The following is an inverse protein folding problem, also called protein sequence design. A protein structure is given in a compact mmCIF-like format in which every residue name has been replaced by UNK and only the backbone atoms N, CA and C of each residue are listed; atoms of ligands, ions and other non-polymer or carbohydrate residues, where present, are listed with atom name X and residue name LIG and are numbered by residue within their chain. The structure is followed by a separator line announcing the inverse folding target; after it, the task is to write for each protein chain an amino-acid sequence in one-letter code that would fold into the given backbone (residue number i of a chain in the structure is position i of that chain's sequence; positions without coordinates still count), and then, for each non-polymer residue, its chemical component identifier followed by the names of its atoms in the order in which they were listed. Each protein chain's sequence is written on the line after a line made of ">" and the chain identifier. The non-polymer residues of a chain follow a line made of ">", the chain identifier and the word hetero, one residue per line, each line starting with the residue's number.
data_IF_817106527303
#
_entry.id   IF_817106527303
#
_cell.length_a   1.000
_cell.length_b   1.000
_cell.length_c   1.000
_cell.angle_alpha   90.00
_cell.angle_beta   90.00
_cell.angle_gamma   90.00
#
_symmetry.space_group_name_H-M   'P 1'
#
loop_
_entity.id
_entity.type
_entity.pdbx_description
1 polymer ?
#
# COMPACT_ATOMS: atom_id res chain seq x y z
N UNK A 1 -23.15 9.76 -13.03
CA UNK A 1 -22.62 9.68 -12.05
C UNK A 1 -20.99 9.99 -11.91
N UNK A 2 -20.59 10.73 -11.78
CA UNK A 2 -18.71 11.29 -11.95
C UNK A 2 -18.12 10.79 -11.65
N UNK A 3 -17.18 10.70 -11.37
CA UNK A 3 -15.76 10.06 -10.36
C UNK A 3 -15.78 10.52 -8.82
N UNK A 4 -16.22 12.10 -8.63
CA UNK A 4 -16.74 11.97 -7.29
C UNK A 4 -17.08 11.10 -6.25
N UNK A 5 -18.57 11.28 -6.71
CA UNK A 5 -19.74 9.88 -6.00
C UNK A 5 -19.09 8.82 -5.33
N UNK A 6 -18.41 8.18 -6.56
CA UNK A 6 -17.69 7.12 -5.92
C UNK A 6 -16.83 6.98 -5.22
N UNK A 7 -15.22 7.97 -5.17
CA UNK A 7 -15.31 8.12 -4.41
C UNK A 7 -15.12 9.14 -2.97
N UNK A 8 -16.50 9.61 -2.75
CA UNK A 8 -17.19 9.73 -2.02
C UNK A 8 -17.90 8.58 -1.10
N UNK A 9 -18.42 7.70 -1.63
CA UNK A 9 -18.96 6.52 -1.47
C UNK A 9 -18.08 5.85 -0.74
N UNK A 10 -16.38 5.26 -0.97
CA UNK A 10 -15.54 4.98 -0.76
C UNK A 10 -14.33 5.61 0.19
N UNK A 11 -15.11 6.65 0.75
CA UNK A 11 -14.02 7.54 1.66
C UNK A 11 -14.07 7.22 3.36
N UNK A 12 -15.25 6.72 3.80
CA UNK A 12 -15.19 5.83 4.72
C UNK A 12 -14.78 4.62 5.07
N UNK A 13 -13.82 4.55 6.38
CA UNK A 13 -13.60 3.07 6.46
C UNK A 13 -14.69 2.13 6.65
N UNK A 14 -15.93 2.35 7.59
CA UNK A 14 -16.94 1.99 7.60
C UNK A 14 -17.51 1.12 6.15
N UNK A 15 -17.62 2.17 5.22
CA UNK A 15 -17.98 2.18 3.84
C UNK A 15 -16.91 1.04 3.25
N UNK A 16 -15.73 1.20 3.44
CA UNK A 16 -14.59 0.12 2.48
C UNK A 16 -14.94 -1.37 3.34
N UNK A 17 -15.13 -1.57 4.54
CA UNK A 17 -15.42 -2.70 5.28
C UNK A 17 -17.08 -3.29 5.00
N UNK A 18 -17.98 -3.02 4.92
CA UNK A 18 -18.98 -3.04 3.92
C UNK A 18 -19.09 -4.27 3.17
N UNK A 19 -18.17 -3.01 1.83
CA UNK A 19 -18.15 -3.40 0.44
C UNK A 19 -17.01 -4.84 0.25
N UNK A 20 -16.30 -5.18 1.58
CA UNK A 20 -15.14 -5.77 1.04
C UNK A 20 -16.15 -7.14 2.01
N UNK A 21 -16.97 -7.11 2.88
CA UNK A 21 -17.79 -8.21 3.22
C UNK A 21 -18.91 -8.71 2.69
N UNK A 22 -19.11 -7.77 1.77
CA UNK A 22 -20.16 -7.95 0.56
C UNK A 22 -19.87 -8.44 -0.40
N UNK A 23 -18.35 -8.54 -1.08
CA UNK A 23 -17.65 -9.23 -2.16
C UNK A 23 -17.74 -10.47 -1.67
N UNK A 24 -17.09 -10.89 -0.92
CA UNK A 24 -17.14 -12.43 -0.42
C UNK A 24 -18.31 -13.09 -0.23
N UNK A 25 -19.94 -12.37 0.21
CA UNK A 25 -20.64 -13.23 0.01
C UNK A 25 -21.91 -12.33 0.10
N UNK A 26 -23.30 -12.19 -0.51
CA UNK A 26 -24.32 -11.49 0.06
C UNK A 26 -24.94 -11.78 1.50
N UNK A 27 -24.94 -10.42 2.56
CA UNK A 27 -25.25 -10.22 3.87
C UNK A 27 -26.60 -9.63 4.03
N UNK A 28 -27.13 -10.59 4.88
CA UNK A 28 -28.85 -9.70 5.40
C UNK A 28 -28.25 -8.33 6.60
N UNK A 29 -28.73 -7.61 6.50
CA UNK A 29 -28.41 -6.20 7.68
C UNK A 29 -28.31 -6.86 8.95
N UNK A 30 -29.01 -7.67 9.40
CA UNK A 30 -28.40 -8.36 10.81
C UNK A 30 -27.06 -9.01 10.99
N UNK A 31 -26.84 -9.67 9.61
CA UNK A 31 -25.33 -10.11 9.63
C UNK A 31 -24.40 -8.82 9.69
N UNK A 32 -24.39 -8.15 8.99
CA UNK A 32 -23.55 -6.75 8.44
C UNK A 32 -23.40 -5.67 9.88
N UNK A 33 -24.42 -5.44 10.67
CA UNK A 33 -24.67 -5.15 11.61
C UNK A 33 -23.76 -5.69 12.97
N UNK A 34 -23.91 -6.63 12.96
CA UNK A 34 -23.57 -8.24 13.91
C UNK A 34 -22.07 -8.39 13.97
N UNK A 35 -21.45 -7.81 12.49
CA UNK A 35 -20.07 -8.17 12.44
C UNK A 35 -19.38 -6.91 12.06
N UNK A 36 -20.00 -5.58 11.90
CA UNK A 36 -19.47 -4.64 12.16
C UNK A 36 -19.18 -4.04 13.26
N UNK A 37 -20.20 -4.83 14.19
CA UNK A 37 -20.33 -4.16 15.46
C UNK A 37 -20.52 -2.87 15.69
N UNK A 38 -21.63 -2.23 14.85
CA UNK A 38 -22.38 -0.79 15.02
C UNK A 38 -23.44 -1.08 14.86
N UNK A 39 -24.03 0.16 15.36
CA UNK A 39 -25.68 0.53 15.69
C UNK A 39 -26.37 0.48 14.06
N UNK A 40 -27.51 0.07 14.59
CA UNK A 40 -28.61 -0.16 13.07
C UNK A 40 -28.69 1.57 12.22
N UNK A 41 -28.88 2.50 13.25
CA UNK A 41 -28.81 3.52 12.46
C UNK A 41 -27.80 3.90 11.72
N UNK A 42 -26.53 3.74 12.13
CA UNK A 42 -25.23 3.61 11.55
C UNK A 42 -24.97 3.17 10.12
N UNK A 43 -25.39 1.91 10.39
CA UNK A 43 -25.16 1.19 9.23
C UNK A 43 -26.43 1.40 8.12
N UNK A 44 -27.47 1.81 8.56
CA UNK A 44 -28.41 2.19 7.62
C UNK A 44 -27.91 3.78 6.46
N UNK A 45 -27.55 4.50 7.59
CA UNK A 45 -26.72 5.65 6.60
C UNK A 45 -25.44 5.35 5.95
N UNK A 46 -24.53 4.65 6.30
CA UNK A 46 -23.76 4.08 5.50
C UNK A 46 -24.10 3.08 4.01
N UNK A 47 -25.41 2.48 4.58
CA UNK A 47 -26.04 1.35 3.29
C UNK A 47 -26.60 2.49 2.38
N UNK A 48 -26.94 3.13 2.69
CA UNK A 48 -27.72 4.61 1.54
C UNK A 48 -26.70 4.99 0.99
N UNK A 49 -25.35 5.33 1.80
CA UNK A 49 -24.53 6.01 0.80
C UNK A 49 -24.07 5.26 -0.31
N UNK A 50 -24.42 3.40 -0.40
CA UNK A 50 -23.36 3.29 -0.61
C UNK A 50 -24.86 2.42 -1.68
N UNK A 51 -25.28 2.97 -2.02
CA UNK A 51 -26.93 2.66 -3.02
C UNK A 51 -26.52 2.75 -3.81
N UNK A 52 -25.37 3.41 -4.89
CA UNK A 52 -25.10 2.85 -6.15
C UNK A 52 -24.01 1.71 -6.40
N UNK A 53 -23.91 1.45 -5.31
CA UNK A 53 -22.99 0.33 -5.71
C UNK A 53 -23.14 -1.55 -5.05
N UNK A 54 -24.46 -1.18 -4.39
CA UNK A 54 -25.33 -2.47 -3.93
C UNK A 54 -26.74 -2.55 -4.13
N UNK A 55 -27.02 -4.03 -4.11
CA UNK A 55 -28.11 -4.24 -4.44
C UNK A 55 -28.98 -4.97 -3.09
N UNK A 56 -30.29 -4.94 -3.16
CA UNK A 56 -31.19 -5.74 -1.89
C UNK A 56 -31.76 -6.75 -2.80
N UNK A 57 -31.07 -8.58 -2.83
CA UNK A 57 -32.12 -9.12 -3.68
C UNK A 57 -33.45 -9.54 -3.53
N UNK A 58 -33.68 -10.40 -4.07
CA UNK A 58 -35.58 -10.38 -3.27
C UNK A 58 -35.28 -11.86 -1.75
N UNK A 59 -34.12 -11.97 -1.32
CA UNK A 59 -34.05 -12.72 0.23
C UNK A 59 -34.28 -11.82 1.43
N UNK A 60 -33.79 -10.52 0.68
CA UNK A 60 -33.42 -9.32 1.30
C UNK A 60 -32.10 -9.65 1.87
N UNK A 61 -31.15 -9.53 1.08
CA UNK A 61 -29.47 -9.43 1.30
C UNK A 61 -28.98 -8.46 0.46
N UNK A 62 -28.08 -7.75 1.09
CA UNK A 62 -27.16 -6.94 0.10
C UNK A 62 -26.10 -7.60 -0.44
N UNK A 63 -26.19 -7.69 -1.79
CA UNK A 63 -24.79 -7.84 -2.77
C UNK A 63 -24.28 -6.54 -3.08
N UNK A 64 -23.44 -7.30 -3.77
CA UNK A 64 -22.54 -5.83 -4.42
C UNK A 64 -22.74 -5.93 -5.88
N UNK A 65 -22.98 -4.98 -6.79
CA UNK A 65 -22.90 -4.88 -8.23
C UNK A 65 -21.52 -4.65 -8.71
N UNK A 66 -21.52 -4.59 -9.98
CA UNK A 66 -20.36 -4.30 -11.05
C UNK A 66 -19.10 -3.22 -10.57
N UNK A 67 -20.50 -2.13 -10.21
CA UNK A 67 -19.74 -0.71 -9.95
C UNK A 67 -18.93 -1.17 -8.63
N UNK A 68 -19.85 -1.49 -7.65
CA UNK A 68 -19.12 -2.23 -6.60
C UNK A 68 -17.83 -2.55 -6.27
N UNK A 69 -17.66 -3.96 -7.49
CA UNK A 69 -16.51 -4.54 -7.39
C UNK A 69 -14.82 -3.80 -7.92
N UNK A 70 -15.72 -2.89 -8.87
CA UNK A 70 -14.94 -1.69 -9.60
C UNK A 70 -14.14 -1.00 -8.28
N UNK A 71 -15.12 -0.19 -7.34
CA UNK A 71 -14.48 0.65 -6.28
C UNK A 71 -13.73 -0.46 -5.42
N UNK A 72 -13.95 -1.35 -5.07
CA UNK A 72 -12.94 -2.60 -4.33
C UNK A 72 -11.87 -2.43 -4.75
N UNK A 73 -11.55 -3.08 -6.12
CA UNK A 73 -10.38 -2.85 -6.83
C UNK A 73 -9.56 -2.03 -6.74
N UNK A 74 -10.35 -0.73 -6.79
CA UNK A 74 -9.30 0.76 -6.97
C UNK A 74 -9.20 0.60 -5.32
N UNK A 75 -9.25 0.75 -4.46
CA UNK A 75 -8.96 0.65 -2.48
C UNK A 75 -7.82 -0.13 -3.02
N UNK A 76 -8.34 -1.52 -3.31
CA UNK A 76 -7.22 -2.62 -3.03
C UNK A 76 -5.59 -2.31 -3.79
N UNK A 77 -5.86 -1.54 -5.13
CA UNK A 77 -5.12 -0.81 -6.22
C UNK A 77 -4.27 -0.29 -4.86
N UNK A 78 -4.97 0.91 -4.62
CA UNK A 78 -4.21 2.19 -3.67
C UNK A 78 -3.26 1.77 -2.38
N UNK A 79 -4.45 0.85 -1.58
CA UNK A 79 -4.03 0.43 -0.57
C UNK A 79 -2.63 -0.67 -1.24
N UNK A 80 -2.37 -1.51 -1.93
CA UNK A 80 -1.44 -2.12 -2.34
C UNK A 80 0.09 -1.44 -2.58
N UNK A 81 -0.67 -0.28 -3.71
CA UNK A 81 0.68 0.76 -4.03
C UNK A 81 1.04 1.15 -2.86
N UNK A 82 0.57 1.63 -1.84
CA UNK A 82 1.01 2.22 -0.21
C UNK A 82 1.63 1.23 0.44
N UNK A 83 1.05 0.14 0.60
CA UNK A 83 1.87 -1.16 1.06
C UNK A 83 3.30 -1.05 0.81
N UNK A 84 3.13 -1.39 -0.74
CA UNK A 84 4.79 -1.58 -1.46
C UNK A 84 5.74 -0.18 -1.16
N UNK A 85 5.22 1.00 -1.18
CA UNK A 85 5.78 2.17 -1.19
C UNK A 85 6.48 2.19 0.07
N UNK A 86 5.79 1.80 1.44
CA UNK A 86 6.49 1.58 2.55
C UNK A 86 7.20 0.97 2.93
N UNK A 87 7.21 -0.33 2.36
CA UNK A 87 8.11 -1.05 2.30
C UNK A 87 9.65 -1.23 1.50
N UNK A 88 9.62 -0.61 0.30
CA UNK A 88 10.55 0.24 -0.13
C UNK A 88 11.55 1.20 0.10
N UNK A 89 10.56 1.90 0.72
CA UNK A 89 11.59 3.37 1.96
C UNK A 89 12.50 2.19 3.02
N UNK A 90 11.42 1.81 3.92
CA UNK A 90 12.43 0.96 4.73
C UNK A 90 13.53 -0.09 3.93
N UNK A 91 13.44 -0.84 3.10
CA UNK A 91 14.45 -1.23 2.30
C UNK A 91 15.63 -0.76 2.23
N UNK A 92 15.53 1.02 1.32
CA UNK A 92 16.26 1.59 1.47
C UNK A 92 17.14 2.61 2.31
N UNK A 93 16.61 2.26 3.61
CA UNK A 93 17.00 2.75 4.61
C UNK A 93 17.79 2.26 4.93
N UNK A 94 17.31 0.43 5.42
CA UNK A 94 18.25 -0.19 6.02
C UNK A 94 19.50 -0.63 4.69
N UNK A 95 19.38 -0.58 3.61
CA UNK A 95 20.52 -0.48 2.35
C UNK A 95 21.82 0.74 2.70
N UNK A 96 20.96 1.62 2.90
CA UNK A 96 22.39 2.57 3.63
C UNK A 96 22.63 2.67 5.02
N UNK A 97 22.03 1.85 6.18
CA UNK A 97 22.84 1.96 6.95
C UNK A 97 23.81 0.77 6.91
N UNK A 98 23.22 -0.46 5.99
CA UNK A 98 24.17 -1.71 6.14
C UNK A 98 25.39 -0.99 5.56
N UNK A 99 25.52 -0.07 4.54
CA UNK A 99 26.61 0.90 3.51
C UNK A 99 27.72 1.48 4.72
N UNK A 100 26.96 2.59 5.67
CA UNK A 100 27.68 2.82 6.22
C UNK A 100 28.40 2.30 7.63
N UNK A 101 27.80 1.09 8.10
CA UNK A 101 28.04 0.34 9.00
C UNK A 101 29.33 -0.66 8.64
N UNK A 102 29.26 -0.73 6.54
CA UNK A 102 30.46 -1.57 6.21
C UNK A 102 31.76 -0.25 5.35
N UNK A 103 31.46 0.95 5.65
CA UNK A 103 32.29 1.64 5.17
C UNK A 103 33.39 2.23 6.49
N UNK A 104 32.45 2.22 7.95
CA UNK A 104 32.80 2.16 9.28
C UNK A 104 33.77 1.18 9.68
N UNK A 105 33.93 -0.18 9.52
CA UNK A 105 34.01 -1.51 9.15
C UNK A 105 35.56 -1.52 8.51
N UNK A 106 35.17 -1.28 7.64
CA UNK A 106 36.28 -1.07 6.86
C UNK A 106 37.72 -0.20 7.07
N UNK A 107 37.01 1.28 7.26
CA UNK A 107 37.94 2.05 7.74
C UNK A 107 38.85 2.16 8.99
N UNK A 108 38.18 1.02 10.05
CA UNK A 108 38.96 0.95 11.21
C UNK A 108 39.97 -0.26 11.03
N UNK A 109 39.14 -1.27 9.92
CA UNK A 109 40.11 -2.55 9.47
C UNK A 109 41.38 -1.62 9.14
N UNK A 110 41.11 -0.81 8.14
CA UNK A 110 42.31 -0.37 7.22
C UNK A 110 43.22 1.01 7.60
N UNK A 111 42.38 1.39 8.96
CA UNK A 111 43.51 2.22 9.80
C UNK A 111 44.12 1.84 10.82
N UNK A 112 44.49 0.19 11.01
CA UNK A 112 45.55 -0.79 11.46
C UNK A 112 46.50 -1.02 10.61
N UNK A 113 46.52 -0.73 8.97
CA UNK A 113 47.59 -1.09 8.25
C UNK A 113 47.81 0.42 7.41
N UNK A 114 48.90 1.02 7.21
CA UNK A 114 49.54 1.84 6.39
C UNK A 114 48.88 1.92 5.34
N UNK A 115 47.63 1.53 4.48
CA UNK A 115 47.58 1.55 3.54
C UNK A 115 46.46 2.61 3.47
N UNK A 116 45.99 3.51 4.47
CA UNK A 116 44.70 4.78 4.14
C UNK A 116 44.60 5.51 3.11
N UNK A 117 45.45 5.28 2.39
CA UNK A 117 45.34 6.16 0.79
C UNK A 117 44.44 5.11 -0.34
N UNK A 118 44.86 3.59 0.18
CA UNK A 118 44.03 2.75 -0.57
C UNK A 118 42.29 2.70 -0.30
N UNK A 119 42.17 2.84 0.80
CA UNK A 119 40.56 3.19 0.91
C UNK A 119 40.00 4.08 0.45
N UNK A 120 40.27 5.04 0.54
CA UNK A 120 39.83 6.59 -0.14
C UNK A 120 39.67 6.27 -1.70
N UNK A 121 40.82 5.53 -2.40
CA UNK A 121 40.87 5.44 -4.02
C UNK A 121 39.93 4.17 -4.21
N UNK A 122 39.57 3.04 -3.47
CA UNK A 122 39.02 2.48 -3.91
C UNK A 122 37.83 1.84 -3.22
N UNK A 123 37.56 1.80 -1.66
CA UNK A 123 36.61 1.39 -1.30
C UNK A 123 35.26 2.81 -1.12
N UNK A 124 35.75 4.00 -1.29
CA UNK A 124 34.77 5.09 -1.53
C UNK A 124 33.92 4.99 -2.43
N UNK A 125 34.94 5.14 -3.81
CA UNK A 125 34.08 4.93 -4.71
C UNK A 125 32.94 3.65 -5.00
N UNK A 126 33.64 2.22 -4.97
CA UNK A 126 32.62 1.24 -5.16
C UNK A 126 31.56 1.49 -4.28
N UNK A 127 31.61 1.64 -2.75
CA UNK A 127 30.28 2.08 -2.43
C UNK A 127 29.20 3.23 -2.73
N UNK A 128 29.90 4.26 -3.07
CA UNK A 128 29.25 5.59 -3.51
C UNK A 128 28.56 4.79 -4.75
N UNK A 129 29.11 4.33 -5.74
CA UNK A 129 28.70 3.41 -6.97
C UNK A 129 27.06 2.56 -6.73
N UNK A 130 27.81 1.62 -6.02
CA UNK A 130 26.43 1.00 -5.09
C UNK A 130 25.03 1.93 -4.64
N UNK A 131 25.88 2.78 -3.98
CA UNK A 131 24.20 3.58 -4.05
C UNK A 131 23.67 4.57 -4.93
N UNK A 132 24.02 4.83 -6.00
CA UNK A 132 23.86 5.70 -7.09
C UNK A 132 23.54 3.70 -7.97
N UNK A 133 23.89 3.58 -8.20
CA UNK A 133 22.95 1.98 -9.02
C UNK A 133 21.61 1.34 -8.12
N UNK A 134 22.27 1.19 -6.66
CA UNK A 134 20.65 1.20 -6.18
C UNK A 134 19.60 2.61 -5.66
N UNK A 135 19.82 3.66 -6.09
CA UNK A 135 18.79 4.20 -6.21
C UNK A 135 18.29 4.48 -7.47
N UNK A 136 19.48 4.16 -8.51
CA UNK A 136 18.61 4.52 -9.90
C UNK A 136 17.85 3.16 -10.11
N UNK A 137 18.56 1.76 -9.71
CA UNK A 137 17.33 0.68 -9.67
C UNK A 137 15.88 0.74 -9.23
N UNK A 138 15.99 1.45 -8.20
CA UNK A 138 14.82 1.65 -7.31
C UNK A 138 13.81 2.57 -8.39
N UNK A 139 14.56 3.62 -8.99
CA UNK A 139 13.87 4.52 -9.93
C UNK A 139 13.47 4.28 -11.23
N UNK A 140 14.09 3.40 -11.22
CA UNK A 140 13.77 3.03 -13.39
C UNK A 140 12.64 1.62 -12.85
N UNK A 141 12.65 0.75 -12.07
CA UNK A 141 11.37 0.17 -11.63
C UNK A 141 10.41 1.00 -11.48
N UNK A 142 10.71 2.14 -10.74
CA UNK A 142 9.04 2.27 -11.03
C UNK A 142 8.42 3.35 -11.85
N UNK A 143 9.14 3.64 -12.82
CA UNK A 143 8.59 4.66 -14.74
C UNK A 143 8.26 2.99 -15.56
N UNK A 144 8.96 1.92 -15.05
CA UNK A 144 8.37 0.79 -16.41
C UNK A 144 6.78 0.11 -15.52
N UNK A 145 6.51 0.21 -14.44
CA UNK A 145 5.21 0.25 -13.81
C UNK A 145 4.12 0.56 -13.98
N UNK A 146 4.57 1.67 -14.26
CA UNK A 146 3.59 3.39 -14.57
C UNK A 146 3.18 3.31 -15.80
N UNK A 147 3.91 2.30 -16.81
CA UNK A 147 2.99 2.40 -18.42
C UNK A 147 2.79 0.76 -18.96
N UNK A 148 2.65 0.23 -17.80
CA UNK A 148 1.80 -1.03 -18.00
C UNK A 148 0.28 -0.98 -17.63
#
# INVERSE_FOLDING_TARGET
>A
MGNYELFDAISHPIRIDIIKLLAEKPLRFADLKRTLKISSGLLDFHLKKLDDLIVVNKEGCYALIDKGYAALTSVEGAAGYYRLRSAQKRSFLLSLIVSVLVNIFTFWTVSQLDSFFLWYAIVLPITFAWIVFYAYWTFVKRRIRLRS
#
